data_IF_536508345676
#
_entry.id   IF_536508345676
#
_cell.length_a   1.000
_cell.length_b   1.000
_cell.length_c   1.000
_cell.angle_alpha   90.00
_cell.angle_beta   90.00
_cell.angle_gamma   90.00
#
_symmetry.space_group_name_H-M   'P 1'
#
loop_
_entity.id
_entity.type
_entity.pdbx_description
1 polymer ?
#
# COMPACT_ATOMS: atom_id res chain seq x y z
N UNK A 1 16.37 -1.82 -47.55
CA UNK A 1 16.29 -0.28 -46.75
C UNK A 1 15.20 -0.72 -45.34
N UNK A 2 14.67 -1.69 -45.34
CA UNK A 2 13.71 -2.09 -44.14
C UNK A 2 14.88 -2.43 -42.53
N UNK A 3 15.93 -2.83 -42.07
CA UNK A 3 16.58 -3.11 -41.21
C UNK A 3 16.64 -1.97 -40.11
N UNK A 4 16.73 -0.83 -40.62
CA UNK A 4 17.02 0.48 -39.56
C UNK A 4 16.18 1.07 -38.83
N UNK A 5 14.88 0.94 -39.44
CA UNK A 5 14.03 1.37 -38.38
C UNK A 5 13.81 0.31 -37.46
N UNK A 6 13.54 -0.70 -37.77
CA UNK A 6 13.15 -1.92 -36.45
C UNK A 6 14.04 -2.07 -35.48
N UNK A 7 15.89 -1.57 -35.71
CA UNK A 7 16.75 -1.43 -34.60
C UNK A 7 16.90 -0.52 -33.81
N UNK A 8 16.13 1.20 -34.38
CA UNK A 8 15.89 1.95 -33.81
C UNK A 8 14.61 1.54 -32.49
N UNK A 9 13.30 1.30 -32.97
CA UNK A 9 12.30 1.10 -32.51
C UNK A 9 12.66 0.22 -31.12
N UNK A 10 13.65 -0.59 -31.10
CA UNK A 10 13.79 -1.57 -30.30
C UNK A 10 14.74 -0.97 -28.94
N UNK A 11 15.84 0.06 -29.48
CA UNK A 11 16.12 0.76 -28.46
C UNK A 11 15.61 1.67 -27.21
N UNK A 12 14.72 2.70 -28.36
CA UNK A 12 14.23 3.35 -27.86
C UNK A 12 12.74 2.58 -27.25
N UNK A 13 12.30 1.64 -26.84
CA UNK A 13 11.71 0.85 -26.13
C UNK A 13 12.44 0.10 -25.01
N UNK A 14 13.60 -0.17 -25.16
CA UNK A 14 14.55 -0.80 -24.12
C UNK A 14 14.89 0.70 -22.97
N UNK A 15 15.14 2.01 -23.94
CA UNK A 15 15.09 3.03 -23.00
C UNK A 15 14.00 3.24 -22.26
N UNK A 16 12.87 3.59 -22.71
CA UNK A 16 11.76 3.77 -22.18
C UNK A 16 11.49 3.18 -20.77
N UNK A 17 11.50 1.47 -20.67
CA UNK A 17 11.58 0.25 -19.64
C UNK A 17 12.47 0.91 -18.77
N UNK A 18 13.31 0.80 -18.84
CA UNK A 18 14.84 1.07 -18.21
C UNK A 18 14.16 2.39 -17.14
N UNK A 19 14.34 2.97 -17.99
CA UNK A 19 13.69 4.71 -16.93
C UNK A 19 12.37 4.75 -16.57
N UNK A 20 11.33 3.65 -16.48
CA UNK A 20 10.33 3.15 -15.79
C UNK A 20 10.98 2.43 -14.69
N UNK A 21 11.40 1.55 -14.81
CA UNK A 21 11.81 0.34 -14.00
C UNK A 21 12.55 1.56 -12.68
N UNK A 22 13.65 2.26 -13.27
CA UNK A 22 14.21 3.40 -11.79
C UNK A 22 13.22 4.50 -11.47
N UNK A 23 12.27 4.92 -12.20
CA UNK A 23 11.12 5.69 -11.36
C UNK A 23 10.47 4.57 -10.22
N UNK A 24 9.88 3.30 -10.81
CA UNK A 24 9.65 2.67 -9.59
C UNK A 24 10.78 1.99 -8.22
N UNK A 25 11.79 2.04 -8.84
CA UNK A 25 13.35 2.46 -7.65
C UNK A 25 12.95 3.13 -6.95
N UNK A 26 12.84 4.77 -7.56
CA UNK A 26 12.70 5.76 -6.53
C UNK A 26 10.97 5.68 -5.85
N UNK A 27 10.28 5.10 -6.37
CA UNK A 27 8.83 5.44 -5.70
C UNK A 27 8.48 4.19 -4.96
N UNK A 28 9.66 3.42 -4.69
CA UNK A 28 9.77 2.39 -3.39
C UNK A 28 10.20 3.05 -2.40
N UNK A 29 11.53 3.73 -2.68
CA UNK A 29 12.35 4.22 -1.69
C UNK A 29 11.54 5.65 -1.16
N UNK A 30 10.85 6.54 -1.52
CA UNK A 30 9.33 7.34 -1.63
C UNK A 30 8.37 6.33 -0.66
N UNK A 31 8.09 5.55 -0.75
CA UNK A 31 6.53 4.80 -0.26
C UNK A 31 7.40 4.39 1.06
N UNK A 32 8.59 4.05 1.28
CA UNK A 32 9.52 3.72 2.57
C UNK A 32 9.22 4.75 3.56
N UNK A 33 9.53 6.24 3.11
CA UNK A 33 10.04 7.25 3.52
C UNK A 33 8.65 7.48 3.90
N UNK A 34 7.51 7.52 2.84
CA UNK A 34 6.26 8.06 3.55
C UNK A 34 5.53 7.31 4.28
N UNK A 35 6.04 5.83 4.47
CA UNK A 35 5.02 5.44 5.39
C UNK A 35 5.85 4.98 7.10
N UNK A 36 6.72 5.99 7.60
CA UNK A 36 7.74 6.07 8.18
C UNK A 36 6.83 7.45 8.52
N UNK A 37 6.68 8.46 7.99
CA UNK A 37 6.58 9.71 8.06
C UNK A 37 5.07 9.28 8.12
N UNK A 38 3.77 8.50 7.53
CA UNK A 38 2.32 8.33 8.11
C UNK A 38 2.44 8.08 9.63
N UNK A 39 3.16 6.79 10.21
CA UNK A 39 3.41 6.63 11.34
C UNK A 39 3.60 7.64 12.29
N UNK A 40 5.22 8.36 12.11
CA UNK A 40 4.95 9.45 13.14
C UNK A 40 3.83 10.84 13.20
N UNK A 41 3.41 11.12 12.01
CA UNK A 41 2.38 11.89 11.85
C UNK A 41 0.91 11.23 12.65
N UNK A 42 0.99 10.15 12.55
CA UNK A 42 -0.48 9.17 13.34
C UNK A 42 -0.23 9.29 14.85
N UNK A 43 1.03 9.42 15.17
CA UNK A 43 1.17 9.53 16.81
C UNK A 43 1.57 10.97 17.45
N UNK A 44 2.09 11.85 16.59
CA UNK A 44 2.13 12.78 16.54
C UNK A 44 1.02 14.12 16.55
N UNK A 45 0.42 14.15 15.56
CA UNK A 45 -0.42 15.12 14.83
C UNK A 45 -1.67 14.79 14.83
N UNK A 46 -2.06 13.50 14.74
CA UNK A 46 -3.40 12.79 14.85
C UNK A 46 -4.01 13.09 16.48
N UNK A 47 -5.12 13.71 16.73
CA UNK A 47 -5.56 13.38 18.17
C UNK A 47 -6.02 12.13 18.78
N UNK A 48 -5.48 11.78 20.26
CA UNK A 48 -5.35 10.53 20.63
C UNK A 48 -7.06 10.05 20.76
N UNK A 49 -7.80 11.18 20.56
CA UNK A 49 -8.91 10.31 20.43
C UNK A 49 -9.90 9.98 19.11
N UNK A 50 -8.85 10.19 17.75
CA UNK A 50 -8.76 9.55 16.98
C UNK A 50 -8.05 8.71 16.77
N UNK A 51 -7.31 8.15 17.78
CA UNK A 51 -6.68 6.96 17.33
C UNK A 51 -7.12 5.64 17.29
N UNK A 52 -7.12 4.83 16.65
CA UNK A 52 -7.16 3.23 16.88
C UNK A 52 -7.16 2.49 18.08
N UNK A 53 -7.93 1.16 18.25
CA UNK A 53 -8.67 1.23 18.25
C UNK A 53 -10.01 2.31 18.30
N UNK A 54 -11.02 2.35 17.64
CA UNK A 54 -12.41 3.84 18.43
C UNK A 54 -13.05 2.54 19.39
N UNK A 55 -13.03 3.25 20.52
CA UNK A 55 -13.93 2.51 21.77
C UNK A 55 -14.99 4.17 21.66
N UNK A 56 -14.98 4.83 21.17
CA UNK A 56 -16.60 5.51 21.63
C UNK A 56 -16.13 6.54 20.15
N UNK A 57 -17.08 6.28 19.25
CA UNK A 57 -17.58 7.26 18.07
C UNK A 57 -17.74 8.38 18.42
N UNK A 58 -18.70 9.12 18.91
CA UNK A 58 -18.79 10.32 19.37
C UNK A 58 -17.65 11.36 19.87
N UNK A 59 -17.04 10.54 20.81
CA UNK A 59 -15.91 11.12 21.02
C UNK A 59 -14.70 11.39 19.99
N UNK A 60 -14.46 10.51 19.12
CA UNK A 60 -13.94 10.47 18.12
C UNK A 60 -14.26 11.72 17.03
N UNK A 61 -15.85 11.62 16.37
CA UNK A 61 -16.21 12.53 15.72
C UNK A 61 -16.13 14.06 16.25
N UNK A 62 -16.23 14.19 17.63
CA UNK A 62 -16.34 15.67 18.33
C UNK A 62 -14.92 16.08 17.98
N UNK A 63 -14.01 15.02 18.00
CA UNK A 63 -12.54 15.29 18.22
C UNK A 63 -12.16 15.74 16.76
N UNK A 64 -12.35 14.95 15.40
CA UNK A 64 -12.34 15.26 14.13
C UNK A 64 -13.54 16.82 13.99
N UNK A 65 -14.31 16.83 14.18
CA UNK A 65 -15.16 18.25 13.80
C UNK A 65 -14.24 19.44 14.52
N UNK A 66 -13.49 19.33 15.56
CA UNK A 66 -12.35 20.18 16.03
C UNK A 66 -11.08 20.45 15.69
N UNK A 67 -10.56 19.12 15.17
CA UNK A 67 -9.47 19.43 14.48
C UNK A 67 -9.14 17.90 13.37
N UNK A 68 -9.04 18.17 12.67
CA UNK A 68 -9.34 17.11 11.97
C UNK A 68 -7.73 17.56 10.79
N UNK A 69 -6.78 18.39 10.75
CA UNK A 69 -5.57 18.65 10.47
C UNK A 69 -4.62 17.52 10.44
N UNK A 70 -4.58 16.91 11.44
CA UNK A 70 -3.81 15.55 11.70
C UNK A 70 -3.88 14.54 10.41
N UNK A 71 -5.30 14.18 10.79
CA UNK A 71 -5.96 13.02 10.24
C UNK A 71 -5.93 13.52 8.25
N UNK A 72 -6.06 14.53 8.51
CA UNK A 72 -6.17 14.86 7.08
C UNK A 72 -4.86 14.98 6.08
N UNK A 73 -3.59 15.05 7.17
CA UNK A 73 -2.09 15.16 6.59
C UNK A 73 -1.83 13.31 6.65
N UNK A 74 -2.29 12.63 7.73
CA UNK A 74 -2.12 10.98 7.38
C UNK A 74 -2.89 10.97 5.74
N UNK A 75 -4.02 11.02 6.20
CA UNK A 75 -4.65 10.58 4.80
C UNK A 75 -3.97 10.65 3.37
N UNK A 76 -3.75 11.80 3.20
CA UNK A 76 -2.78 12.13 2.49
C UNK A 76 -1.27 11.93 2.45
N UNK A 77 -0.38 11.33 3.22
CA UNK A 77 0.64 10.96 2.93
C UNK A 77 0.23 8.78 2.38
N UNK A 78 -0.64 8.60 2.92
CA UNK A 78 -1.21 7.22 2.75
C UNK A 78 -1.68 7.38 1.08
N UNK A 79 -2.22 7.38 0.97
CA UNK A 79 -2.38 8.42 -0.70
C UNK A 79 -1.86 8.29 -1.56
N UNK A 80 -0.62 8.82 -1.09
CA UNK A 80 0.20 9.08 -1.69
C UNK A 80 1.54 7.85 -1.70
N UNK A 81 1.79 7.34 -0.23
CA UNK A 81 2.14 5.83 0.08
C UNK A 81 1.69 4.60 -1.46
N UNK A 82 0.10 5.17 -1.37
CA UNK A 82 -0.28 4.16 -2.59
C UNK A 82 0.08 4.34 -3.88
N UNK A 83 0.24 5.65 -4.10
CA UNK A 83 0.58 5.72 -5.59
C UNK A 83 2.00 5.49 -5.82
N UNK A 84 3.17 5.63 -4.78
CA UNK A 84 4.44 5.10 -5.28
C UNK A 84 4.37 3.45 -5.14
N UNK A 85 3.60 2.84 -4.55
CA UNK A 85 3.53 1.40 -4.41
C UNK A 85 2.88 1.23 -5.92
N UNK A 86 1.55 1.88 -6.36
CA UNK A 86 1.31 1.74 -7.66
C UNK A 86 2.37 1.32 -9.22
N UNK A 87 3.39 2.57 -8.77
CA UNK A 87 4.75 2.91 -9.64
C UNK A 87 5.38 1.80 -9.30
N UNK A 88 5.73 1.29 -8.13
CA UNK A 88 6.51 0.02 -7.77
C UNK A 88 6.06 -1.31 -7.96
N UNK A 89 4.96 -1.42 -8.28
CA UNK A 89 4.20 -2.63 -8.64
C UNK A 89 4.65 -3.07 -10.10
N UNK A 90 4.14 -1.81 -11.01
CA UNK A 90 4.34 -1.96 -12.19
C UNK A 90 5.87 -2.23 -12.60
N UNK A 91 6.62 -1.39 -11.75
CA UNK A 91 8.19 -1.82 -12.43
C UNK A 91 8.31 -2.74 -11.85
N UNK A 92 8.01 -3.59 -10.65
CA UNK A 92 8.23 -5.21 -10.44
C UNK A 92 7.80 -6.20 -11.83
N UNK A 93 6.79 -5.75 -12.05
CA UNK A 93 6.24 -6.23 -13.02
C UNK A 93 7.82 -6.61 -14.33
N UNK A 94 8.17 -5.64 -14.39
CA UNK A 94 9.43 -5.93 -15.76
C UNK A 94 10.31 -6.58 -15.51
N UNK A 95 10.64 -7.20 -13.80
CA UNK A 95 11.72 -7.41 -13.36
C UNK A 95 11.46 -9.16 -13.10
N UNK A 96 9.99 -9.51 -12.86
CA UNK A 96 9.68 -11.10 -12.47
C UNK A 96 8.99 -11.46 -13.82
N UNK A 97 8.40 -10.90 -14.77
CA UNK A 97 7.85 -11.14 -16.08
C UNK A 97 8.51 -12.48 -16.65
N UNK A 98 9.85 -12.32 -17.02
CA UNK A 98 10.85 -13.02 -17.25
C UNK A 98 10.94 -14.70 -16.56
N UNK A 99 10.30 -14.54 -15.59
CA UNK A 99 10.25 -16.07 -14.40
C UNK A 99 8.70 -16.73 -14.75
N UNK A 100 7.74 -16.00 -15.13
CA UNK A 100 6.68 -16.63 -15.26
C UNK A 100 5.56 -15.54 -15.81
N UNK A 101 5.19 -14.98 -17.20
CA UNK A 101 4.37 -13.83 -17.53
C UNK A 101 2.88 -13.75 -17.04
N UNK A 102 2.04 -14.63 -16.80
CA UNK A 102 1.08 -14.82 -16.66
C UNK A 102 0.50 -14.68 -15.12
N UNK A 103 1.47 -14.90 -14.16
CA UNK A 103 1.20 -14.76 -12.73
C UNK A 103 2.23 -13.41 -12.55
N UNK A 104 3.06 -13.00 -13.26
CA UNK A 104 3.97 -11.68 -13.18
C UNK A 104 2.41 -10.24 -13.56
N UNK A 105 2.00 -10.92 -14.41
CA UNK A 105 0.90 -10.02 -15.19
C UNK A 105 -0.26 -10.01 -14.30
N UNK A 106 -1.07 -11.24 -13.51
CA UNK A 106 -1.89 -11.47 -12.72
C UNK A 106 -1.82 -10.73 -11.01
N UNK A 107 -0.22 -11.23 -10.84
CA UNK A 107 0.21 -10.48 -9.53
C UNK A 107 0.07 -8.44 -9.60
N UNK A 108 0.40 -8.14 -10.85
CA UNK A 108 0.55 -6.27 -11.28
C UNK A 108 -0.98 -6.08 -11.03
N UNK A 109 -1.78 -7.17 -11.77
CA UNK A 109 -2.74 -6.55 -11.98
C UNK A 109 -3.62 -6.59 -10.30
N UNK A 110 -3.44 -7.40 -9.46
CA UNK A 110 -4.23 -7.25 -8.22
C UNK A 110 -3.62 -6.41 -7.13
N UNK A 111 -1.95 -5.93 -7.72
CA UNK A 111 -1.60 -4.76 -6.86
C UNK A 111 -1.79 -3.54 -7.41
N UNK A 112 -2.05 -3.46 -8.75
CA UNK A 112 -2.49 -2.33 -9.09
C UNK A 112 -3.82 -2.06 -8.86
N UNK A 113 -4.72 -2.67 -8.53
CA UNK A 113 -6.07 -2.72 -8.17
C UNK A 113 -6.26 -2.38 -6.77
N UNK A 114 -4.93 -3.13 -5.73
CA UNK A 114 -5.01 -2.92 -3.82
C UNK A 114 -4.51 -1.65 -4.02
N UNK A 115 -3.32 -1.11 -4.74
CA UNK A 115 -2.83 0.51 -4.79
C UNK A 115 -3.77 1.39 -4.81
N UNK A 116 -4.83 1.51 -6.56
CA UNK A 116 -5.75 2.65 -6.57
C UNK A 116 -6.91 2.35 -5.90
N UNK A 117 -7.16 1.57 -5.70
CA UNK A 117 -8.54 1.06 -4.62
C UNK A 117 -7.94 1.53 -3.00
N UNK A 118 -6.58 1.56 -2.33
CA UNK A 118 -6.78 2.29 -1.35
C UNK A 118 -6.63 3.31 -1.57
N UNK A 119 -6.09 4.58 -2.59
CA UNK A 119 -6.33 5.57 -2.52
C UNK A 119 -7.33 6.21 -2.38
N UNK A 120 -8.37 5.19 -3.58
CA UNK A 120 -9.89 5.89 -3.64
C UNK A 120 -10.50 5.52 -2.06
N UNK A 121 -10.35 4.35 -1.54
CA UNK A 121 -10.66 4.21 -0.05
C UNK A 121 -10.62 5.17 0.92
N UNK A 122 -8.81 5.33 0.70
CA UNK A 122 -8.75 6.40 2.12
C UNK A 122 -9.27 7.94 1.84
N UNK A 123 -9.24 8.41 0.79
CA UNK A 123 -10.05 9.68 0.31
C UNK A 123 -11.64 9.72 0.87
N UNK A 124 -12.00 8.92 0.36
CA UNK A 124 -13.86 8.12 0.82
C UNK A 124 -13.94 8.12 2.10
N UNK A 125 -13.25 7.40 2.55
CA UNK A 125 -13.36 7.08 4.31
C UNK A 125 -12.83 8.58 4.89
N UNK A 126 -12.03 9.35 4.57
CA UNK A 126 -11.81 10.57 5.48
C UNK A 126 -12.82 11.74 4.82
N UNK A 127 -13.85 11.78 3.94
CA UNK A 127 -15.02 12.47 3.46
C UNK A 127 -15.85 11.90 4.22
N UNK A 128 -16.44 10.63 4.30
CA UNK A 128 -17.46 9.85 5.21
C UNK A 128 -16.74 10.76 6.44
N UNK A 129 -15.90 10.47 7.47
CA UNK A 129 -15.99 11.05 8.61
C UNK A 129 -16.13 11.91 8.77
N UNK A 130 -15.82 13.26 7.70
CA UNK A 130 -16.06 14.73 7.48
C UNK A 130 -17.55 14.82 8.12
N UNK A 131 -18.15 14.25 6.85
CA UNK A 131 -19.92 14.21 7.25
C UNK A 131 -20.24 13.79 8.06
N UNK A 132 -19.92 12.89 8.42
CA UNK A 132 -20.80 12.32 10.16
C UNK A 132 -20.05 13.36 10.80
N UNK A 133 -19.05 13.86 11.01
CA UNK A 133 -18.91 14.64 12.06
C UNK A 133 -19.30 16.13 12.11
N UNK A 134 -19.97 16.49 10.63
CA UNK A 134 -20.69 17.57 10.91
C UNK A 134 -22.29 17.50 10.76
N UNK A 135 -22.77 15.80 11.15
CA UNK A 135 -23.85 15.38 11.48
C UNK A 135 -24.30 14.19 12.66
N UNK A 136 -24.30 15.33 13.68
CA UNK A 136 -24.14 14.49 14.76
C UNK A 136 -25.21 13.00 14.95
N UNK A 137 -26.84 13.63 14.29
CA UNK A 137 -27.81 13.06 14.90
C UNK A 137 -27.48 11.69 13.90
N UNK A 138 -26.60 11.12 13.14
CA UNK A 138 -25.87 10.11 12.32
C UNK A 138 -25.71 9.08 12.64
N UNK A 139 -25.61 9.82 14.58
CA UNK A 139 -24.12 8.99 15.47
C UNK A 139 -24.59 7.19 15.74
N UNK A 140 -25.39 6.83 15.17
CA UNK A 140 -25.56 4.99 15.24
C UNK A 140 -24.88 4.39 13.55
N UNK A 141 -25.29 5.51 12.78
CA UNK A 141 -24.07 5.19 11.10
C UNK A 141 -22.54 5.43 11.30
N UNK A 142 -22.42 6.56 12.30
CA UNK A 142 -21.18 6.53 12.99
C UNK A 142 -20.29 4.98 13.68
N UNK A 143 -21.20 4.56 14.40
CA UNK A 143 -20.58 3.45 15.09
C UNK A 143 -20.55 2.40 14.44
N UNK A 144 -21.83 2.20 13.44
CA UNK A 144 -21.55 0.72 12.58
C UNK A 144 -20.03 0.84 11.68
N UNK A 145 -19.95 2.05 11.43
CA UNK A 145 -18.72 2.40 10.22
C UNK A 145 -17.40 2.35 11.43
N UNK A 146 -17.07 2.42 12.19
CA UNK A 146 -16.46 2.08 13.22
C UNK A 146 -15.81 0.58 13.22
N UNK A 147 -17.25 -0.48 13.55
CA UNK A 147 -17.59 -1.64 14.11
C UNK A 147 -17.66 -2.52 12.57
N UNK A 148 -17.65 -1.66 11.61
CA UNK A 148 -17.18 -2.73 10.13
C UNK A 148 -16.09 -3.75 10.34
N UNK A 149 -16.03 -4.95 9.93
CA UNK A 149 -15.13 -5.52 10.47
C UNK A 149 -14.32 -5.73 8.64
N UNK A 150 -12.80 -5.98 8.69
CA UNK A 150 -12.31 -5.47 7.52
C UNK A 150 -12.65 -6.07 6.21
N UNK A 151 -13.32 -7.50 6.31
CA UNK A 151 -13.72 -7.76 4.76
C UNK A 151 -14.57 -6.72 4.38
N UNK A 152 -15.73 -6.55 4.98
CA UNK A 152 -16.60 -5.39 4.21
C UNK A 152 -16.53 -3.94 4.51
N UNK A 153 -14.74 -3.84 5.01
CA UNK A 153 -14.77 -2.30 4.84
C UNK A 153 -13.49 -2.15 3.47
N UNK A 154 -14.14 -1.43 2.47
CA UNK A 154 -13.28 -1.29 1.10
C UNK A 154 -11.57 -1.21 1.75
N UNK A 155 -11.67 -0.26 2.88
CA UNK A 155 -9.82 -0.26 2.83
C UNK A 155 -8.81 -1.34 3.22
N UNK A 156 -9.86 -2.32 4.27
CA UNK A 156 -9.27 -3.52 4.42
C UNK A 156 -9.28 -4.48 3.61
N UNK A 157 -10.13 -4.40 2.43
CA UNK A 157 -9.94 -5.56 1.17
C UNK A 157 -9.04 -4.62 0.49
N UNK A 158 -8.66 -3.81 0.41
CA UNK A 158 -7.75 -3.25 -0.95
C UNK A 158 -6.47 -3.12 -0.11
N UNK A 159 -6.21 -2.51 0.74
CA UNK A 159 -4.62 -2.56 1.93
C UNK A 159 -4.10 -3.64 2.46
N UNK A 160 -5.37 -4.79 2.86
CA UNK A 160 -5.13 -5.57 3.52
C UNK A 160 -4.84 -6.88 2.44
N UNK A 161 -6.32 -7.59 1.80
CA UNK A 161 -6.40 -8.95 1.00
C UNK A 161 -5.69 -8.56 -0.41
N UNK A 162 -5.95 -7.81 -0.99
CA UNK A 162 -5.47 -7.75 -2.45
C UNK A 162 -3.96 -7.57 -2.02
N UNK A 163 -3.82 -6.83 -0.98
CA UNK A 163 -1.84 -6.77 -1.16
C UNK A 163 -1.09 -8.10 -0.83
N UNK A 164 -1.87 -8.45 0.12
CA UNK A 164 -1.67 -9.29 0.74
C UNK A 164 -1.02 -10.60 -0.52
N UNK A 165 -2.11 -10.89 -1.44
CA UNK A 165 -2.06 -11.61 -2.41
C UNK A 165 -0.79 -11.25 -3.42
N UNK A 166 -0.39 -10.36 -3.87
CA UNK A 166 0.56 -9.79 -4.50
C UNK A 166 2.01 -9.82 -3.59
N UNK A 167 1.87 -9.51 -2.18
CA UNK A 167 2.89 -10.02 -1.90
C UNK A 167 3.52 -11.74 -1.88
N UNK A 168 2.09 -12.08 -1.47
CA UNK A 168 2.34 -13.72 -1.76
C UNK A 168 3.14 -14.50 -2.98
N UNK A 169 2.97 -13.80 -4.24
CA UNK A 169 3.23 -14.37 -5.79
C UNK A 169 4.67 -13.60 -5.94
N UNK A 170 4.80 -12.27 -5.40
CA UNK A 170 6.08 -11.67 -5.16
C UNK A 170 7.17 -12.40 -4.57
N UNK A 171 6.61 -12.98 -3.69
CA UNK A 171 7.64 -13.62 -2.55
C UNK A 171 8.08 -15.02 -2.94
N UNK A 172 6.65 -15.44 -3.86
CA UNK A 172 7.06 -16.76 -4.50
C UNK A 172 8.15 -17.01 -5.64
N UNK A 173 8.08 -15.87 -6.70
CA UNK A 173 8.67 -14.93 -7.57
C UNK A 173 10.47 -15.02 -6.81
N UNK A 174 10.38 -14.01 -5.82
CA UNK A 174 11.84 -14.15 -5.40
C UNK A 174 12.25 -15.04 -4.91
N UNK A 175 11.26 -16.01 -4.06
CA UNK A 175 11.76 -17.65 -3.54
C UNK A 175 12.78 -18.82 -4.73
N UNK A 176 12.22 -18.52 -5.78
CA UNK A 176 12.42 -20.21 -6.47
C UNK A 176 13.06 -18.80 -7.82
N UNK A 177 13.19 -17.97 -8.13
CA UNK A 177 13.10 -17.09 -9.07
C UNK A 177 15.05 -17.37 -9.34
N UNK A 178 15.84 -17.88 -10.38
CA UNK A 178 17.25 -17.87 -10.80
C UNK A 178 18.41 -16.09 -10.24
N UNK A 179 18.99 -16.21 -9.41
CA UNK A 179 19.86 -14.53 -8.89
C UNK A 179 18.54 -13.54 -8.63
N UNK A 180 17.37 -14.22 -7.43
CA UNK A 180 16.29 -13.52 -7.00
C UNK A 180 16.92 -13.52 -5.43
N UNK A 181 17.22 -12.43 -4.82
CA UNK A 181 16.83 -12.36 -3.26
C UNK A 181 16.33 -13.40 -2.41
N UNK A 182 16.58 -14.28 -2.55
CA UNK A 182 15.78 -14.97 -1.33
C UNK A 182 15.10 -14.52 0.27
N UNK A 183 16.07 -13.69 0.82
CA UNK A 183 15.61 -13.24 2.07
C UNK A 183 14.41 -12.13 0.98
N UNK A 184 14.55 -11.40 0.07
CA UNK A 184 13.52 -10.21 -0.31
C UNK A 184 12.09 -10.96 -0.45
N UNK A 185 12.16 -12.11 -0.99
CA UNK A 185 11.10 -13.68 -0.82
C UNK A 185 10.55 -13.47 0.63
N UNK A 186 11.26 -14.00 1.16
CA UNK A 186 10.76 -14.43 2.77
C UNK A 186 10.02 -12.95 3.65
N UNK A 187 10.81 -12.24 3.20
CA UNK A 187 10.01 -10.90 3.17
C UNK A 187 8.76 -10.45 2.94
N UNK A 188 8.45 -10.43 1.60
CA UNK A 188 7.57 -10.53 0.99
C UNK A 188 6.43 -11.26 1.79
N UNK A 189 6.96 -12.92 1.65
CA UNK A 189 6.13 -13.71 2.26
C UNK A 189 5.77 -13.06 4.05
N UNK A 190 6.39 -12.99 4.98
CA UNK A 190 6.50 -12.51 6.03
C UNK A 190 5.44 -11.38 5.98
N UNK A 191 5.38 -10.44 4.91
CA UNK A 191 4.20 -9.35 4.83
C UNK A 191 3.16 -9.59 4.35
N UNK A 192 2.57 -10.87 3.59
CA UNK A 192 1.29 -11.41 3.42
C UNK A 192 0.99 -12.01 4.42
N UNK A 193 1.55 -12.51 5.27
CA UNK A 193 1.05 -13.29 6.50
C UNK A 193 0.49 -12.34 7.34
N UNK A 194 1.47 -11.94 7.49
CA UNK A 194 0.95 -10.25 8.35
C UNK A 194 -0.69 -9.81 7.84
N UNK A 195 -0.77 -9.28 6.96
CA UNK A 195 -1.48 -8.49 6.50
C UNK A 195 -3.10 -9.58 6.11
N UNK A 196 -2.58 -10.13 5.41
CA UNK A 196 -3.55 -11.72 5.76
C UNK A 196 -4.34 -12.11 7.16
N UNK A 197 -3.30 -12.04 8.11
CA UNK A 197 -4.17 -11.74 10.00
C UNK A 197 -4.61 -10.66 10.20
N UNK A 198 -4.50 -9.45 9.60
CA UNK A 198 -4.95 -8.27 9.98
C UNK A 198 -6.07 -8.33 9.15
N UNK A 199 -6.31 -8.86 7.81
CA UNK A 199 -7.54 -8.72 7.49
C UNK A 199 -8.55 -9.81 8.16
N UNK A 200 -7.98 -11.11 8.08
CA UNK A 200 -8.68 -12.21 8.58
C UNK A 200 -9.55 -12.22 9.83
N UNK A 201 -8.11 -11.62 11.03
CA UNK A 201 -9.13 -10.88 12.54
C UNK A 201 -10.66 -10.16 12.41
N UNK A 202 -11.02 -9.16 11.50
CA UNK A 202 -11.74 -8.80 11.90
C UNK A 202 -12.22 -7.74 12.86
N UNK A 203 -10.74 -7.37 13.54
CA UNK A 203 -10.88 -6.78 14.79
C UNK A 203 -9.99 -5.33 14.86
N UNK A 204 -10.29 -4.39 15.31
CA UNK A 204 -9.71 -3.36 14.97
C UNK A 204 -8.35 -2.83 15.53
N UNK A 205 -7.94 -3.50 16.73
CA UNK A 205 -6.82 -4.02 17.51
C UNK A 205 -5.62 -4.60 16.77
N UNK A 206 -5.97 -6.13 16.40
CA UNK A 206 -5.10 -6.84 15.39
C UNK A 206 -4.37 -6.14 14.37
N UNK A 207 -5.67 -5.94 13.68
CA UNK A 207 -5.30 -4.99 12.01
C UNK A 207 -4.44 -3.31 12.24
N UNK A 208 -4.28 -2.64 13.21
CA UNK A 208 -3.47 -1.86 14.05
C UNK A 208 -2.31 -2.07 13.82
N UNK A 209 -2.21 -3.59 14.84
CA UNK A 209 -1.14 -4.03 14.79
C UNK A 209 0.04 -4.18 13.80
N UNK A 210 -1.17 -5.40 12.56
CA UNK A 210 -0.61 -5.93 11.14
C UNK A 210 -0.01 -4.35 10.41
N UNK A 211 -1.03 -3.64 10.49
CA UNK A 211 -0.65 -2.14 9.78
C UNK A 211 0.86 -1.73 10.42
N UNK A 212 0.98 -1.79 11.68
CA UNK A 212 2.41 -0.91 12.20
C UNK A 212 3.15 -1.84 11.95
N UNK A 213 3.09 -3.01 11.69
CA UNK A 213 4.46 -4.09 11.35
C UNK A 213 4.55 -3.91 10.25
N UNK A 214 3.79 -3.79 9.29
CA UNK A 214 3.63 -4.25 8.01
C UNK A 214 3.74 -2.43 7.63
N UNK A 215 3.92 -1.47 8.09
CA UNK A 215 4.10 0.11 7.60
C UNK A 215 5.42 0.59 8.16
N UNK A 216 5.91 0.34 9.61
CA UNK A 216 6.79 0.59 10.26
C UNK A 216 7.93 -0.53 10.12
N UNK A 217 7.77 -1.37 10.02
CA UNK A 217 9.09 -2.42 9.75
C UNK A 217 9.37 -3.36 8.45
N UNK A 218 8.45 -4.26 8.28
CA UNK A 218 8.47 -5.13 6.89
C UNK A 218 8.63 -4.33 5.51
N UNK A 219 7.85 -3.51 5.76
CA UNK A 219 7.05 -2.76 4.38
C UNK A 219 8.17 -1.52 4.01
N UNK A 220 8.93 -0.49 4.92
CA UNK A 220 9.90 0.27 4.90
C UNK A 220 11.12 -0.49 4.43
N UNK A 221 11.57 -1.51 5.32
CA UNK A 221 13.19 -3.10 4.43
C UNK A 221 12.82 -3.32 3.41
N UNK A 222 11.36 -3.86 3.23
CA UNK A 222 11.39 -4.56 1.44
C UNK A 222 10.88 -3.00 0.65
N UNK A 223 10.70 -2.29 0.61
CA UNK A 223 10.56 -1.61 -0.46
C UNK A 223 11.46 -0.37 -0.75
N UNK A 224 12.94 -0.05 0.65
CA UNK A 224 13.74 0.51 0.64
C UNK A 224 14.74 -0.88 -0.25
N UNK A 225 14.49 -2.42 -0.12
CA UNK A 225 15.42 -3.07 -0.55
C UNK A 225 15.12 -3.24 -2.29
N UNK A 226 13.99 -3.41 -2.44
CA UNK A 226 13.26 -3.64 -3.93
C UNK A 226 13.40 -2.57 -4.38
N UNK A 227 13.31 -1.12 -4.36
CA UNK A 227 13.65 -0.40 -4.62
C UNK A 227 15.10 0.18 -5.14
N UNK A 228 16.22 -0.30 -4.71
CA UNK A 228 17.54 0.27 -4.75
C UNK A 228 18.21 -0.86 -5.63
N UNK A 229 17.24 -1.75 -5.66
CA UNK A 229 17.60 -3.28 -6.58
C UNK A 229 16.92 -2.89 -8.16
N UNK A 230 15.81 -2.17 -8.33
CA UNK A 230 15.09 -1.66 -9.61
C UNK A 230 15.68 -0.49 -9.79
N UNK A 231 16.46 0.48 -9.25
CA UNK A 231 17.18 1.25 -9.17
C UNK A 231 19.07 0.67 -10.51
N UNK A 232 19.32 0.02 -9.23
CA UNK A 232 20.85 -0.40 -9.55
C UNK A 232 20.53 -1.07 -10.92
N UNK A 233 20.00 -2.18 -11.00
CA UNK A 233 19.63 -3.06 -12.03
C UNK A 233 19.10 -2.59 -13.20
N UNK A 234 18.51 -1.51 -13.82
CA UNK A 234 17.90 -0.76 -14.86
C UNK A 234 19.08 0.32 -15.46
#
# INVERSE_FOLDING_TARGET
MTSSTATAASSTEALSERSFVRLGGLAGILLALGSLTAVAIYYTLVPAAQHLPVTDAKSYLASLARDSMGTLLFQGVYAFIALCALVGIIATYFRVRALGQAWAFFATLVGAIAAAGTVLASLYQFANLQYLAAHPALGQQAAATFDAPSPVNPVGVMSFALTAIWFLVIGLFFLHGINQPRLLGVLALVAFADLAVGFAAGNQTIMLAAALIAGAVGGPIFWIWQGLRLWRDA
#
